data_IF_965524693258
#
_entry.id   IF_965524693258
#
_cell.length_a   1.000
_cell.length_b   1.000
_cell.length_c   1.000
_cell.angle_alpha   90.00
_cell.angle_beta   90.00
_cell.angle_gamma   90.00
#
_symmetry.space_group_name_H-M   'P 1'
#
loop_
_entity.id
_entity.type
_entity.pdbx_description
1 polymer ?
#
# COMPACT_ATOMS: atom_id res chain seq x y z
N UNK A 1 -1.00 -14.31 17.47
CA UNK A 1 -1.47 -12.94 17.03
C UNK A 1 -1.97 -13.12 15.53
N UNK A 2 -3.21 -12.88 14.85
CA UNK A 2 -3.02 -12.65 13.50
C UNK A 2 -2.18 -12.08 12.86
N UNK A 3 -1.49 -12.76 12.06
CA UNK A 3 -0.83 -12.20 10.98
C UNK A 3 -1.17 -11.17 9.91
N UNK A 4 -1.11 -9.59 10.02
CA UNK A 4 -2.05 -8.83 9.75
C UNK A 4 -1.38 -9.18 7.74
N UNK A 5 -2.46 -8.68 7.12
CA UNK A 5 -2.26 -9.17 5.95
C UNK A 5 -0.96 -7.98 5.25
N UNK A 6 -0.04 -8.22 4.50
CA UNK A 6 0.51 -7.42 3.62
C UNK A 6 0.32 -6.43 2.68
N UNK A 7 -1.26 -6.44 2.53
CA UNK A 7 -1.81 -5.18 1.57
C UNK A 7 -2.73 -4.63 2.76
N UNK A 8 -2.92 -4.68 3.76
CA UNK A 8 -3.57 -4.26 4.90
C UNK A 8 -2.40 -2.89 4.84
N UNK A 9 -1.17 -3.71 5.79
CA UNK A 9 -0.19 -3.11 6.10
C UNK A 9 0.34 -2.07 4.94
N UNK A 10 0.05 -2.43 3.24
CA UNK A 10 0.46 -1.41 2.56
C UNK A 10 -0.25 0.01 2.70
N UNK A 11 -1.42 -0.32 3.03
CA UNK A 11 -3.09 0.75 2.53
C UNK A 11 -2.33 1.55 3.89
N UNK A 12 -2.46 0.93 5.14
CA UNK A 12 -2.11 1.74 5.76
C UNK A 12 -1.27 2.38 6.30
N UNK A 13 -0.14 2.17 5.83
CA UNK A 13 1.32 3.19 5.54
C UNK A 13 1.05 4.28 4.36
N UNK A 14 0.53 4.00 3.18
CA UNK A 14 -0.18 4.98 2.11
C UNK A 14 -0.75 5.90 2.74
N UNK A 15 -1.81 5.58 3.74
CA UNK A 15 -3.03 6.42 4.75
C UNK A 15 -2.16 7.44 5.29
N UNK A 16 -0.42 6.77 6.17
CA UNK A 16 0.00 7.31 7.43
C UNK A 16 0.55 8.08 6.52
N UNK A 17 1.22 7.89 5.55
CA UNK A 17 2.08 9.54 4.90
C UNK A 17 1.13 10.28 3.99
N UNK A 18 -0.18 10.40 4.32
CA UNK A 18 -1.15 11.55 3.87
C UNK A 18 -1.94 11.15 2.43
N UNK A 19 -2.13 9.78 2.08
CA UNK A 19 -2.18 9.96 0.79
C UNK A 19 -1.19 10.78 -0.64
N UNK A 20 -1.81 9.93 -2.04
CA UNK A 20 -0.73 10.86 -2.90
C UNK A 20 1.01 10.46 -2.84
N UNK A 21 1.42 8.88 -2.88
CA UNK A 21 2.84 8.94 -2.49
C UNK A 21 2.92 7.94 -3.53
N UNK A 22 4.22 8.24 -3.25
CA UNK A 22 4.81 6.50 -4.59
C UNK A 22 4.80 5.43 -3.45
N UNK A 23 4.35 4.39 -4.01
CA UNK A 23 4.30 3.03 -3.01
C UNK A 23 5.46 2.78 -2.57
N UNK A 24 6.61 2.78 -3.15
CA UNK A 24 8.05 2.19 -2.38
C UNK A 24 8.47 3.06 -1.63
N UNK A 25 7.69 4.51 -1.54
CA UNK A 25 7.96 5.79 -0.28
C UNK A 25 7.05 5.43 0.86
N UNK A 26 5.79 4.90 0.53
CA UNK A 26 5.07 4.48 1.77
C UNK A 26 5.69 3.21 2.62
N UNK A 27 6.46 2.63 2.23
CA UNK A 27 6.84 1.56 2.77
C UNK A 27 8.27 1.49 3.49
N UNK A 28 9.31 2.29 2.42
CA UNK A 28 10.68 2.43 2.58
C UNK A 28 10.74 3.69 2.93
N UNK A 29 11.76 4.33 3.98
CA UNK A 29 12.12 5.44 3.94
C UNK A 29 13.37 5.84 3.00
N UNK A 30 14.49 4.88 2.70
CA UNK A 30 14.73 5.57 1.24
C UNK A 30 14.06 4.60 -0.08
N UNK A 31 13.21 5.29 -0.80
CA UNK A 31 13.06 4.27 -2.09
C UNK A 31 13.86 3.72 -3.03
N UNK A 32 14.48 4.84 -2.77
CA UNK A 32 15.61 4.77 -4.50
C UNK A 32 16.77 3.51 -3.75
N UNK A 33 16.77 3.31 -2.23
CA UNK A 33 18.21 2.87 -2.22
C UNK A 33 17.49 1.03 -1.24
N UNK A 34 16.62 0.40 -2.24
CA UNK A 34 15.60 -0.56 -1.97
C UNK A 34 15.92 -2.25 -2.84
N UNK A 35 16.10 -2.91 -2.50
CA UNK A 35 16.77 -4.33 -3.92
C UNK A 35 15.11 -4.33 -4.47
N UNK A 36 15.99 -5.31 -6.25
CA UNK A 36 14.74 -5.46 -6.72
C UNK A 36 13.28 -6.25 -6.08
N UNK A 37 13.96 -7.01 -5.57
CA UNK A 37 12.77 -7.98 -4.88
C UNK A 37 11.61 -7.28 -3.60
N UNK A 38 12.36 -6.27 -3.23
CA UNK A 38 11.51 -5.54 -2.58
C UNK A 38 10.56 -4.36 -3.26
N UNK A 39 11.44 -4.01 -4.60
CA UNK A 39 10.75 -3.38 -5.52
C UNK A 39 9.68 -4.31 -5.87
N UNK A 40 9.96 -5.38 -6.29
CA UNK A 40 8.97 -6.21 -7.01
C UNK A 40 7.87 -6.49 -5.96
N UNK A 41 7.82 -6.74 -4.42
CA UNK A 41 7.12 -6.71 -3.83
C UNK A 41 5.95 -5.43 -3.40
N UNK A 42 6.63 -4.45 -3.58
CA UNK A 42 5.94 -3.29 -3.87
C UNK A 42 4.97 -2.91 -5.15
N UNK A 43 5.56 -3.03 -5.92
CA UNK A 43 4.79 -3.48 -7.27
C UNK A 43 3.85 -4.52 -7.20
N UNK A 44 3.96 -5.35 -6.57
CA UNK A 44 2.39 -6.50 -6.38
C UNK A 44 1.47 -5.91 -5.79
N UNK A 45 2.12 -5.72 -4.81
CA UNK A 45 1.12 -4.81 -3.36
C UNK A 45 -0.03 -3.61 -3.87
N UNK A 46 0.76 -3.17 -5.04
CA UNK A 46 0.19 -1.90 -5.91
C UNK A 46 -0.81 -2.00 -6.51
N UNK A 47 -0.20 -3.21 -7.43
CA UNK A 47 -0.99 -3.89 -8.61
C UNK A 47 -2.12 -4.65 -7.33
N UNK A 48 -2.73 -5.25 -6.78
CA UNK A 48 -3.11 -5.73 -5.70
C UNK A 48 -4.17 -5.08 -5.34
N UNK A 49 -3.66 -4.13 -4.48
CA UNK A 49 -4.58 -3.23 -4.52
C UNK A 49 -5.28 -2.29 -5.36
N UNK A 50 -4.58 -2.08 -6.64
CA UNK A 50 -5.56 -1.68 -7.67
C UNK A 50 -6.71 -2.22 -8.55
N UNK A 51 -6.42 -3.55 -8.74
CA UNK A 51 -6.66 -5.03 -8.58
C UNK A 51 -8.51 -5.14 -7.82
N UNK A 52 -8.20 -4.76 -6.66
CA UNK A 52 -9.38 -4.92 -5.49
C UNK A 52 -9.82 -3.54 -5.41
N UNK A 53 -9.61 -2.14 -6.28
CA UNK A 53 -9.85 -1.22 -6.10
C UNK A 53 -9.85 -0.15 -4.93
N UNK A 54 -8.40 -0.58 -4.04
CA UNK A 54 -8.20 -0.65 -2.52
C UNK A 54 -7.38 0.96 -2.98
N UNK A 55 -6.99 1.04 -3.81
CA UNK A 55 -5.91 1.93 -4.11
C UNK A 55 -6.12 3.00 -5.89
N UNK A 56 -5.92 4.09 -5.60
CA UNK A 56 -5.83 4.43 -7.38
C UNK A 56 -4.69 5.50 -7.29
N UNK A 57 -4.57 5.44 -8.59
CA UNK A 57 -3.18 6.06 -9.50
C UNK A 57 -2.18 5.23 -9.80
N UNK A 58 -0.96 5.66 -10.69
CA UNK A 58 -0.27 4.95 -11.02
C UNK A 58 1.09 5.01 -10.22
N UNK A 59 1.96 6.17 -10.59
CA UNK A 59 3.03 6.36 -10.09
C UNK A 59 3.12 6.41 -8.70
N UNK A 60 1.91 7.63 -8.19
CA UNK A 60 1.43 7.91 -7.13
C UNK A 60 0.30 7.46 -6.42
N UNK A 61 0.03 6.57 -5.27
CA UNK A 61 -1.01 6.40 -5.28
C UNK A 61 -2.01 6.53 -3.76
N UNK A 62 -3.15 6.46 -3.49
CA UNK A 62 -4.03 6.98 -2.55
C UNK A 62 -5.45 6.09 -2.52
N UNK A 63 -5.58 5.54 -1.05
CA UNK A 63 -6.19 4.85 -0.87
C UNK A 63 -7.79 5.37 -0.92
N UNK A 64 -8.43 4.55 -1.71
CA UNK A 64 -9.96 4.71 -2.18
C UNK A 64 -11.11 4.88 -0.39
N UNK A 65 -12.37 4.76 -0.59
CA UNK A 65 -13.04 4.64 0.30
C UNK A 65 -13.35 2.80 0.26
N UNK A 66 -13.47 1.97 -0.72
CA UNK A 66 -13.21 0.64 -0.50
C UNK A 66 -12.08 0.11 0.05
N UNK A 67 -10.79 0.78 -0.38
CA UNK A 67 -9.20 0.05 0.49
C UNK A 67 -10.02 0.71 2.44
N UNK A 68 -10.45 1.93 2.61
CA UNK A 68 -10.71 1.98 3.67
C UNK A 68 -11.47 1.32 4.33
N UNK A 69 -12.60 0.58 3.88
CA UNK A 69 -13.43 0.03 4.40
C UNK A 69 -12.90 -1.50 4.25
N UNK A 70 -11.87 -2.13 3.68
CA UNK A 70 -11.23 -3.44 3.72
C UNK A 70 -10.21 -3.32 4.76
N UNK A 71 -9.68 -2.23 5.76
CA UNK A 71 -8.91 -1.69 6.65
C UNK A 71 -9.90 -2.13 7.90
N UNK A 72 -11.20 -1.02 8.18
CA UNK A 72 -11.82 -1.15 9.05
C UNK A 72 -12.56 -2.76 8.98
N UNK A 73 -12.75 -3.72 8.28
CA UNK A 73 -13.00 -5.16 8.23
C UNK A 73 -11.97 -5.99 9.01
N UNK A 74 -10.50 -5.60 8.89
CA UNK A 74 -9.26 -6.16 8.74
C UNK A 74 -9.32 -5.79 10.62
N UNK A 75 -9.96 -4.69 11.24
CA UNK A 75 -10.32 -4.38 12.41
C UNK A 75 -8.65 -3.53 12.67
N UNK A 76 -8.66 -2.92 11.82
CA UNK A 76 -7.27 -1.97 11.85
C UNK A 76 -7.68 -0.65 11.67
#
# INVERSE_FOLDING_TARGET
MPMLDPLATFLMRVLAAGNDVEPAGALFKNPDAISDDQRAMVDELARRGRENGYITGDDRVSVTADGQQFLEDAGL
#
